data_IF_588849888401
#
_entry.id   IF_588849888401
#
_cell.length_a   1.000
_cell.length_b   1.000
_cell.length_c   1.000
_cell.angle_alpha   90.00
_cell.angle_beta   90.00
_cell.angle_gamma   90.00
#
_symmetry.space_group_name_H-M   'P 1'
#
loop_
_entity.id
_entity.type
_entity.pdbx_description
1 polymer ?
#
# COMPACT_ATOMS: atom_id res chain seq x y z
N UNK A 1 -11.23 -29.21 38.33
CA UNK A 1 -11.99 -28.97 37.10
C UNK A 1 -11.24 -28.12 36.35
N UNK A 2 -10.45 -28.25 35.46
CA UNK A 2 -9.73 -27.23 34.40
C UNK A 2 -10.49 -26.52 33.88
N UNK A 3 -10.05 -25.30 34.22
CA UNK A 3 -10.90 -24.02 33.20
C UNK A 3 -10.88 -24.03 32.06
N UNK A 4 -11.92 -24.45 31.19
CA UNK A 4 -11.66 -24.82 30.07
C UNK A 4 -11.25 -23.41 29.45
N UNK A 5 -10.99 -22.53 29.62
CA UNK A 5 -11.47 -20.74 29.35
C UNK A 5 -10.02 -20.80 28.05
N UNK A 6 -9.05 -21.98 27.98
CA UNK A 6 -7.93 -21.21 26.98
C UNK A 6 -8.39 -21.99 25.29
N UNK A 7 -9.42 -22.43 25.32
CA UNK A 7 -9.84 -22.94 23.76
C UNK A 7 -10.78 -21.94 23.44
N UNK A 8 -11.10 -20.59 23.00
CA UNK A 8 -11.75 -19.85 22.52
C UNK A 8 -11.75 -20.29 21.06
N UNK A 9 -12.27 -20.52 20.06
CA UNK A 9 -12.11 -21.03 18.92
C UNK A 9 -12.77 -19.31 17.97
N UNK A 10 -12.38 -19.66 16.54
CA UNK A 10 -12.63 -19.07 15.96
C UNK A 10 -14.17 -19.08 15.65
N UNK A 11 -15.15 -20.26 15.70
CA UNK A 11 -17.06 -20.72 15.42
C UNK A 11 -17.25 -19.81 16.70
N UNK A 12 -16.43 -19.97 17.87
CA UNK A 12 -17.29 -19.60 18.80
C UNK A 12 -17.72 -18.22 19.34
N UNK A 13 -17.18 -17.39 18.81
CA UNK A 13 -17.51 -16.01 17.99
C UNK A 13 -18.71 -15.64 17.56
N UNK A 14 -20.00 -15.22 17.87
CA UNK A 14 -20.99 -14.73 17.04
C UNK A 14 -20.68 -13.50 16.34
N UNK A 15 -21.74 -13.42 15.07
CA UNK A 15 -21.69 -12.43 14.26
C UNK A 15 -22.41 -11.55 14.42
N UNK A 16 -21.64 -10.13 15.48
CA UNK A 16 -23.51 -9.06 15.92
C UNK A 16 -23.23 -8.01 14.55
N UNK A 17 -24.13 -8.44 13.49
CA UNK A 17 -24.16 -7.06 11.82
C UNK A 17 -25.16 -5.83 12.69
N UNK A 18 -26.02 -5.75 13.31
CA UNK A 18 -27.09 -5.54 13.53
C UNK A 18 -27.51 -5.14 15.20
N UNK A 19 -28.17 -4.05 15.40
CA UNK A 19 -29.58 -3.99 16.75
C UNK A 19 -29.69 -5.38 16.80
N UNK A 20 -30.52 -5.94 16.13
CA UNK A 20 -31.47 -7.28 15.71
C UNK A 20 -30.37 -8.79 16.62
N UNK A 21 -29.89 -8.30 15.87
CA UNK A 21 -28.48 -10.10 16.26
C UNK A 21 -28.01 -9.89 17.71
N UNK A 22 -28.13 -8.54 18.37
CA UNK A 22 -27.97 -8.30 19.85
C UNK A 22 -29.38 -8.30 20.78
N UNK A 23 -30.37 -7.67 20.36
CA UNK A 23 -31.29 -7.76 21.22
C UNK A 23 -32.32 -8.59 21.06
N UNK A 24 -32.62 -9.81 20.43
CA UNK A 24 -33.35 -10.73 20.22
C UNK A 24 -32.75 -12.12 20.73
N UNK A 25 -31.66 -12.17 21.33
CA UNK A 25 -30.56 -13.38 21.53
C UNK A 25 -31.45 -13.37 22.94
N UNK A 26 -31.76 -15.20 23.33
CA UNK A 26 -32.78 -15.57 24.20
C UNK A 26 -32.17 -15.17 25.57
N UNK A 27 -31.30 -14.66 26.02
CA UNK A 27 -30.52 -14.09 27.54
C UNK A 27 -30.53 -12.44 27.36
N UNK A 28 -30.93 -11.60 26.46
CA UNK A 28 -30.02 -10.49 26.41
C UNK A 28 -31.48 -9.47 27.02
N UNK A 29 -30.51 -9.25 28.49
CA UNK A 29 -31.65 -8.24 29.17
C UNK A 29 -30.60 -6.74 29.24
N UNK A 30 -31.37 -5.61 29.14
CA UNK A 30 -31.03 -4.47 29.38
C UNK A 30 -32.08 -3.41 29.54
N UNK A 31 -31.41 -2.38 30.19
CA UNK A 31 -30.63 -2.06 31.39
C UNK A 31 -30.67 -3.24 32.23
N UNK A 32 -29.15 -3.59 32.71
CA UNK A 32 -28.93 -4.38 34.06
C UNK A 32 -27.92 -3.48 35.01
N UNK A 33 -28.50 -3.85 36.32
CA UNK A 33 -27.34 -3.27 37.71
C UNK A 33 -26.24 -4.15 37.92
N UNK A 34 -24.89 -4.00 38.03
CA UNK A 34 -24.00 -4.32 38.40
C UNK A 34 -23.38 -3.48 39.87
N UNK A 35 -22.57 -4.68 40.44
CA UNK A 35 -21.85 -4.28 41.47
C UNK A 35 -21.01 -3.01 40.96
N UNK A 36 -21.08 -1.77 42.32
CA UNK A 36 -21.43 -2.11 43.95
C UNK A 36 -23.35 -1.57 44.34
N UNK A 37 -24.09 -1.63 43.08
CA UNK A 37 -25.56 -1.23 43.34
C UNK A 37 -26.65 -2.46 43.54
N UNK A 38 -25.90 -3.74 42.87
CA UNK A 38 -26.49 -5.12 42.85
C UNK A 38 -24.79 -6.13 42.92
N UNK A 39 -25.25 -6.80 44.58
CA UNK A 39 -24.19 -7.03 45.03
C UNK A 39 -24.06 -8.31 44.75
N UNK A 40 -25.09 -9.21 43.72
CA UNK A 40 -25.09 -10.18 43.32
C UNK A 40 -24.38 -10.22 41.43
N UNK A 41 -24.55 -9.03 40.97
CA UNK A 41 -24.22 -9.36 39.07
C UNK A 41 -22.75 -8.53 39.33
N UNK A 42 -21.87 -9.75 38.86
CA UNK A 42 -19.86 -9.37 38.66
C UNK A 42 -20.56 -9.80 36.74
N UNK A 43 -19.79 -8.82 36.21
CA UNK A 43 -19.30 -9.56 35.05
C UNK A 43 -18.65 -10.90 34.61
N UNK A 44 -19.52 -11.63 33.71
CA UNK A 44 -18.90 -12.80 33.23
C UNK A 44 -17.72 -12.63 32.29
N UNK A 45 -18.21 -13.15 30.61
CA UNK A 45 -17.13 -13.09 29.76
C UNK A 45 -17.86 -12.09 28.64
N UNK A 46 -16.68 -11.39 27.77
CA UNK A 46 -16.98 -11.17 26.63
C UNK A 46 -17.77 -12.47 25.62
N UNK A 47 -18.99 -12.05 25.20
CA UNK A 47 -19.67 -13.10 24.01
C UNK A 47 -19.08 -12.90 22.60
N UNK A 48 -19.19 -11.04 22.31
CA UNK A 48 -18.34 -11.01 20.99
C UNK A 48 -18.36 -9.48 20.97
N UNK A 49 -17.35 -8.47 20.07
CA UNK A 49 -17.88 -7.56 19.79
C UNK A 49 -18.47 -7.36 18.76
N UNK A 50 -19.02 -5.28 18.53
CA UNK A 50 -20.11 -5.41 17.94
C UNK A 50 -19.81 -4.38 16.95
N UNK A 51 -19.98 -3.84 16.12
CA UNK A 51 -19.53 -2.72 15.05
C UNK A 51 -21.25 -2.28 14.43
N UNK A 52 -21.81 -1.85 14.73
CA UNK A 52 -23.02 -1.28 14.18
C UNK A 52 -23.08 -0.36 12.93
N UNK A 53 -23.49 0.27 12.52
CA UNK A 53 -23.34 1.35 11.32
C UNK A 53 -24.44 2.30 11.61
N UNK A 54 -24.50 2.98 11.34
CA UNK A 54 -25.85 4.20 11.31
C UNK A 54 -26.61 4.10 12.56
N UNK A 55 -27.23 3.64 13.71
CA UNK A 55 -28.17 3.53 14.41
C UNK A 55 -26.99 2.66 15.77
N UNK A 56 -27.25 3.67 17.21
CA UNK A 56 -26.56 3.76 17.74
C UNK A 56 -27.52 2.61 19.14
N UNK A 57 -26.93 1.82 19.58
CA UNK A 57 -27.44 0.85 20.70
C UNK A 57 -27.35 1.42 22.53
N UNK A 58 -28.08 1.86 23.23
CA UNK A 58 -28.03 2.34 24.67
C UNK A 58 -27.27 1.18 25.04
N UNK A 59 -26.32 2.03 26.17
CA UNK A 59 -25.31 0.81 26.52
C UNK A 59 -26.05 0.31 28.02
N UNK A 60 -26.63 -0.91 28.09
CA UNK A 60 -27.20 -1.81 29.35
C UNK A 60 -26.29 -1.91 30.47
N UNK A 61 -25.60 -1.18 31.11
CA UNK A 61 -25.40 -0.65 32.45
C UNK A 61 -26.66 0.22 32.24
N UNK A 62 -27.44 -0.10 33.63
CA UNK A 62 -28.11 1.17 34.09
C UNK A 62 -27.96 2.49 33.90
N UNK A 63 -26.51 2.40 34.85
CA UNK A 63 -25.85 3.62 35.51
C UNK A 63 -25.23 4.77 34.39
N UNK A 64 -25.55 3.93 33.41
CA UNK A 64 -24.60 4.23 31.85
C UNK A 64 -25.48 4.77 31.31
N UNK A 65 -26.24 4.13 30.56
CA UNK A 65 -27.45 4.80 29.32
C UNK A 65 -26.85 5.18 28.19
N UNK A 66 -25.53 4.99 27.58
CA UNK A 66 -24.89 5.96 26.67
C UNK A 66 -24.95 4.98 25.65
N UNK A 67 -25.31 5.90 24.61
CA UNK A 67 -25.55 5.36 23.01
C UNK A 67 -23.97 5.00 22.70
N UNK A 68 -23.70 3.42 22.14
CA UNK A 68 -22.66 3.30 21.20
C UNK A 68 -23.07 2.21 19.60
N UNK A 69 -22.46 2.64 19.14
CA UNK A 69 -21.91 2.44 17.79
C UNK A 69 -21.03 0.60 18.23
N UNK A 70 -20.08 1.37 19.06
CA UNK A 70 -19.05 0.16 19.13
C UNK A 70 -18.70 -0.10 20.49
N UNK A 71 -18.86 -1.77 20.80
CA UNK A 71 -18.89 -2.31 22.29
C UNK A 71 -18.95 -3.80 22.20
N UNK A 72 -19.05 -4.36 23.30
CA UNK A 72 -19.34 -5.75 23.79
C UNK A 72 -20.65 -6.30 23.94
N UNK A 73 -21.35 -7.63 23.45
CA UNK A 73 -22.15 -7.99 24.28
C UNK A 73 -21.64 -8.63 25.26
N UNK A 74 -21.52 -8.83 26.73
CA UNK A 74 -21.24 -9.65 27.76
C UNK A 74 -22.50 -10.91 28.01
N UNK A 75 -21.92 -11.57 28.88
CA UNK A 75 -22.68 -12.36 29.92
C UNK A 75 -22.04 -11.37 31.07
N UNK A 76 -23.37 -12.03 32.11
CA UNK A 76 -22.81 -11.72 33.55
C UNK A 76 -22.40 -12.86 34.65
N UNK A 77 -22.55 -12.78 35.95
CA UNK A 77 -22.34 -13.77 36.54
C UNK A 77 -23.75 -14.99 36.47
N UNK A 78 -25.05 -14.24 36.41
CA UNK A 78 -26.02 -14.98 36.24
C UNK A 78 -26.45 -15.28 34.90
N UNK A 79 -26.15 -15.39 33.96
CA UNK A 79 -25.86 -16.02 32.92
C UNK A 79 -26.83 -14.93 31.88
N UNK A 80 -27.04 -13.71 32.01
CA UNK A 80 -27.77 -12.94 31.33
C UNK A 80 -26.76 -12.14 30.35
N UNK A 81 -27.82 -11.45 29.32
CA UNK A 81 -26.29 -11.00 27.87
C UNK A 81 -26.78 -9.77 28.16
N UNK A 82 -25.96 -8.97 27.70
CA UNK A 82 -25.80 -7.62 28.00
C UNK A 82 -25.29 -6.38 26.60
N UNK A 83 -25.37 -5.19 26.26
CA UNK A 83 -24.08 -5.27 25.47
C UNK A 83 -23.47 -3.50 26.43
N UNK A 84 -22.65 -3.12 26.12
CA UNK A 84 -21.92 -2.16 26.51
C UNK A 84 -20.72 -1.50 25.95
N UNK A 85 -20.49 -0.44 25.92
CA UNK A 85 -19.37 0.39 25.37
C UNK A 85 -18.18 -0.27 26.04
N UNK A 86 -17.31 0.01 25.28
CA UNK A 86 -15.70 -0.17 25.45
C UNK A 86 -15.09 0.82 27.06
N UNK A 87 -15.27 1.91 26.69
CA UNK A 87 -15.13 2.79 27.82
C UNK A 87 -15.84 1.91 29.39
N UNK A 88 -17.25 2.28 29.12
CA UNK A 88 -17.71 1.65 30.05
C UNK A 88 -17.23 0.29 30.65
N UNK A 89 -17.13 -0.71 29.86
CA UNK A 89 -16.47 -2.23 30.63
C UNK A 89 -15.66 -1.60 31.28
N UNK A 90 -14.16 -1.34 30.32
CA UNK A 90 -12.94 -0.98 30.96
C UNK A 90 -13.10 -0.02 32.28
N UNK A 91 -13.88 0.85 32.27
CA UNK A 91 -14.12 1.54 33.47
C UNK A 91 -15.30 0.99 34.85
N UNK A 92 -16.23 -0.11 34.48
CA UNK A 92 -16.99 -0.55 35.40
C UNK A 92 -16.00 -2.13 36.03
N UNK A 93 -15.41 -3.09 35.09
CA UNK A 93 -14.96 -4.14 35.46
C UNK A 93 -13.41 -4.50 35.13
N UNK A 94 -12.52 -3.20 34.84
CA UNK A 94 -11.25 -3.03 34.80
C UNK A 94 -10.99 -4.22 34.38
N UNK A 95 -9.43 -4.94 35.19
CA UNK A 95 -8.12 -5.58 33.92
C UNK A 95 -9.02 -6.96 33.33
N UNK A 96 -9.80 -7.37 34.10
CA UNK A 96 -10.43 -8.86 33.52
C UNK A 96 -11.60 -8.53 32.78
N UNK A 97 -12.30 -7.36 32.41
CA UNK A 97 -12.90 -6.69 31.16
C UNK A 97 -11.54 -6.51 29.69
N UNK A 98 -10.47 -5.78 30.78
CA UNK A 98 -9.31 -5.81 29.53
C UNK A 98 -8.71 -6.68 28.69
N UNK A 99 -8.53 -7.94 29.69
CA UNK A 99 -7.92 -8.91 29.03
C UNK A 99 -8.63 -9.72 28.23
N UNK A 100 -10.14 -9.64 28.42
CA UNK A 100 -10.66 -10.63 27.64
C UNK A 100 -11.48 -9.67 26.18
N UNK A 101 -11.46 -8.54 26.55
CA UNK A 101 -11.07 -7.72 25.24
C UNK A 101 -10.25 -7.93 24.39
N UNK A 102 -8.88 -7.84 24.78
CA UNK A 102 -7.60 -7.82 23.83
C UNK A 102 -8.09 -9.52 23.19
N UNK A 103 -8.26 -10.16 23.80
CA UNK A 103 -8.56 -11.98 23.11
C UNK A 103 -9.65 -11.57 22.12
N UNK A 104 -11.05 -11.36 22.28
CA UNK A 104 -12.20 -11.33 21.28
C UNK A 104 -11.67 -10.09 20.29
N UNK A 105 -10.85 -8.93 20.69
CA UNK A 105 -10.40 -8.29 19.57
C UNK A 105 -9.73 -8.95 18.44
N UNK A 106 -8.96 -9.72 19.00
CA UNK A 106 -8.07 -10.68 17.84
C UNK A 106 -8.68 -11.81 16.97
N UNK A 107 -9.98 -12.19 17.85
CA UNK A 107 -10.10 -13.55 17.32
C UNK A 107 -11.05 -12.50 15.96
N UNK A 108 -11.91 -11.58 16.86
CA UNK A 108 -12.75 -11.02 15.22
C UNK A 108 -12.04 -10.02 14.51
N UNK A 109 -10.69 -9.74 14.53
CA UNK A 109 -10.01 -9.36 13.52
C UNK A 109 -9.13 -10.33 12.87
N UNK A 110 -8.53 -11.48 13.34
CA UNK A 110 -8.42 -12.71 12.25
C UNK A 110 -9.55 -12.72 11.44
N UNK A 111 -10.60 -13.01 12.46
CA UNK A 111 -12.15 -13.66 11.40
C UNK A 111 -12.32 -12.14 10.14
N UNK A 112 -12.22 -10.95 10.48
CA UNK A 112 -12.43 -10.24 9.14
C UNK A 112 -11.13 -10.45 8.29
N UNK A 113 -10.14 -10.08 8.76
CA UNK A 113 -9.04 -10.67 7.75
C UNK A 113 -8.80 -11.61 6.66
N UNK A 114 -9.63 -13.18 7.45
CA UNK A 114 -9.28 -14.09 6.65
C UNK A 114 -10.41 -14.05 5.57
N UNK A 115 -11.35 -13.64 5.98
CA UNK A 115 -12.85 -13.48 4.95
C UNK A 115 -12.47 -12.57 3.95
N UNK A 116 -11.53 -10.89 4.31
CA UNK A 116 -10.94 -10.69 3.27
C UNK A 116 -9.93 -11.39 2.27
N UNK A 117 -9.84 -12.39 2.99
CA UNK A 117 -7.94 -13.01 1.96
C UNK A 117 -9.11 -14.34 1.37
N UNK A 118 -10.35 -14.80 1.57
CA UNK A 118 -11.60 -15.37 1.13
C UNK A 118 -11.65 -14.58 -0.06
N UNK A 119 -11.99 -13.89 -0.12
CA UNK A 119 -12.62 -12.54 -0.91
C UNK A 119 -11.23 -12.46 -1.88
N UNK A 120 -10.38 -12.11 -1.68
CA UNK A 120 -8.95 -11.88 -2.41
C UNK A 120 -8.67 -13.70 -2.91
N UNK A 121 -8.95 -14.54 -2.92
CA UNK A 121 -8.77 -15.87 -3.53
C UNK A 121 -9.85 -16.13 -4.75
N UNK A 122 -10.87 -15.64 -4.79
CA UNK A 122 -11.91 -15.71 -5.67
C UNK A 122 -10.94 -14.67 -7.47
N UNK A 123 -10.39 -13.81 -6.84
CA UNK A 123 -9.96 -12.51 -7.86
C UNK A 123 -8.51 -13.09 -7.52
N UNK A 124 -7.90 -13.89 -6.88
CA UNK A 124 -6.07 -14.27 -6.69
C UNK A 124 -5.18 -14.34 -8.55
N UNK A 125 -6.34 -15.63 -9.31
CA UNK A 125 -5.57 -16.07 -10.54
C UNK A 125 -5.56 -14.76 -11.34
N UNK A 126 -6.62 -14.35 -11.87
CA UNK A 126 -6.74 -12.88 -12.33
C UNK A 126 -5.25 -12.10 -11.86
N UNK A 127 -5.67 -11.74 -11.13
CA UNK A 127 -4.35 -11.00 -10.00
C UNK A 127 -3.03 -11.07 -10.66
N UNK A 128 -2.94 -12.30 -10.50
CA UNK A 128 -0.99 -13.11 -10.24
C UNK A 128 -0.90 -12.88 -11.99
N UNK A 129 -1.88 -13.46 -12.85
CA UNK A 129 -1.99 -12.80 -14.31
C UNK A 129 -1.51 -11.67 -14.46
N UNK A 130 -1.86 -10.11 -14.12
CA UNK A 130 -1.72 -9.20 -14.45
C UNK A 130 -0.33 -8.59 -14.09
N UNK A 131 0.00 -9.18 -12.64
CA UNK A 131 1.41 -8.90 -12.21
C UNK A 131 2.48 -10.06 -12.58
N UNK A 132 1.74 -11.09 -13.05
CA UNK A 132 3.28 -11.40 -13.79
C UNK A 132 3.17 -10.47 -14.90
N UNK A 133 2.45 -10.47 -15.41
CA UNK A 133 2.51 -9.62 -17.28
C UNK A 133 3.07 -8.11 -16.91
N UNK A 134 2.48 -7.97 -15.85
CA UNK A 134 3.64 -6.61 -15.70
C UNK A 134 5.22 -6.84 -15.00
N UNK A 135 5.70 -7.49 -14.26
CA UNK A 135 6.84 -8.46 -14.04
C UNK A 135 7.52 -8.38 -15.34
N UNK A 136 7.19 -9.39 -16.39
CA UNK A 136 7.91 -10.03 -17.99
C UNK A 136 7.81 -8.17 -18.42
N UNK A 137 7.06 -7.60 -18.72
CA UNK A 137 7.00 -5.94 -19.43
C UNK A 137 7.99 -4.97 -18.73
N UNK A 138 8.21 -4.91 -17.49
CA UNK A 138 9.24 -4.18 -16.56
C UNK A 138 11.04 -5.28 -16.74
N UNK A 139 10.35 -6.28 -16.31
CA UNK A 139 12.18 -6.77 -16.47
C UNK A 139 12.42 -6.50 -18.04
N UNK A 140 11.99 -6.81 -18.94
CA UNK A 140 12.54 -6.41 -20.25
C UNK A 140 12.57 -4.99 -20.50
N UNK A 141 12.25 -3.59 -19.94
CA UNK A 141 12.33 -2.48 -20.24
C UNK A 141 13.61 -2.27 -19.11
N UNK A 142 13.74 -3.29 -17.71
CA UNK A 142 14.96 -2.60 -17.01
C UNK A 142 16.13 -3.30 -17.56
N UNK A 143 15.86 -4.62 -18.80
CA UNK A 143 16.93 -4.89 -19.25
C UNK A 143 17.62 -4.09 -20.42
N UNK A 144 16.40 -2.76 -21.26
CA UNK A 144 16.77 -1.82 -21.91
C UNK A 144 17.53 -1.03 -21.43
N UNK A 145 17.13 -0.70 -20.39
CA UNK A 145 17.93 0.56 -19.19
C UNK A 145 19.32 -0.04 -18.74
N UNK A 146 19.59 -1.25 -18.52
CA UNK A 146 20.78 -2.06 -18.17
C UNK A 146 21.50 -1.49 -19.37
N UNK A 147 21.20 -1.88 -20.64
CA UNK A 147 22.11 -1.94 -21.63
C UNK A 147 22.67 -0.81 -22.11
N UNK A 148 21.51 0.55 -22.05
CA UNK A 148 21.89 1.62 -22.17
C UNK A 148 23.27 1.95 -21.20
N UNK A 149 22.61 2.25 -20.07
CA UNK A 149 23.91 2.43 -19.33
C UNK A 149 24.64 1.40 -19.04
N UNK A 150 25.14 0.11 -19.43
CA UNK A 150 26.50 -0.35 -19.65
C UNK A 150 26.94 0.42 -21.23
N UNK A 151 26.32 0.61 -21.82
CA UNK A 151 27.29 1.49 -23.18
C UNK A 151 27.81 2.75 -22.64
N UNK A 152 27.35 3.11 -21.75
CA UNK A 152 27.55 4.98 -21.35
C UNK A 152 29.38 5.00 -20.58
N UNK A 153 29.92 5.95 -21.15
CA UNK A 153 31.22 5.93 -20.49
C UNK A 153 30.84 6.78 -18.83
N UNK A 154 31.80 6.69 -18.47
CA UNK A 154 31.48 6.96 -16.89
C UNK A 154 31.00 8.41 -16.90
N UNK A 155 31.80 9.56 -17.82
CA UNK A 155 31.00 10.98 -17.80
C UNK A 155 29.72 11.13 -18.48
N UNK A 156 29.20 9.94 -19.21
CA UNK A 156 28.21 9.99 -19.75
C UNK A 156 27.21 9.65 -18.62
N UNK A 157 27.56 8.34 -18.34
CA UNK A 157 26.94 8.11 -16.66
C UNK A 157 26.53 8.93 -15.81
N UNK A 158 27.32 9.84 -15.68
CA UNK A 158 27.06 10.81 -14.05
C UNK A 158 25.95 12.29 -15.18
N UNK A 159 26.53 12.21 -16.37
CA UNK A 159 25.64 13.28 -16.89
C UNK A 159 24.11 13.05 -16.62
N UNK A 160 23.60 11.56 -17.05
CA UNK A 160 22.64 11.14 -17.34
C UNK A 160 22.33 10.91 -15.81
N UNK A 161 22.74 10.49 -14.75
CA UNK A 161 22.21 10.48 -13.51
C UNK A 161 22.35 11.67 -12.76
N UNK A 162 23.11 13.05 -13.39
CA UNK A 162 22.34 14.30 -12.89
C UNK A 162 20.90 14.83 -13.14
N UNK A 163 20.56 14.05 -14.48
CA UNK A 163 19.16 14.65 -15.42
C UNK A 163 18.39 13.66 -14.57
N UNK A 164 18.43 12.42 -14.21
CA UNK A 164 17.78 11.80 -13.67
C UNK A 164 17.01 12.45 -12.45
N UNK A 165 18.33 12.90 -11.48
CA UNK A 165 18.33 13.38 -9.72
C UNK A 165 17.34 14.59 -10.25
N UNK A 166 17.66 15.54 -11.39
CA UNK A 166 16.74 16.64 -11.35
C UNK A 166 14.96 16.53 -12.02
N UNK A 167 14.82 15.12 -12.36
CA UNK A 167 13.36 15.04 -12.75
C UNK A 167 12.70 15.86 -13.90
N UNK A 168 13.54 16.57 -14.64
CA UNK A 168 13.95 17.23 -15.52
C UNK A 168 13.94 17.04 -16.90
N UNK A 169 12.70 16.41 -17.85
CA UNK A 169 12.54 15.42 -18.99
C UNK A 169 12.87 17.02 -20.10
N UNK A 170 12.64 17.87 -19.80
CA UNK A 170 13.38 19.31 -20.62
C UNK A 170 14.86 18.64 -21.64
N UNK A 171 14.48 18.89 -22.98
CA UNK A 171 16.13 19.18 -23.75
C UNK A 171 15.69 21.07 -23.75
N UNK A 172 17.48 21.38 -23.69
CA UNK A 172 17.55 22.26 -23.72
C UNK A 172 18.73 22.67 -24.74
N UNK A 173 18.61 23.80 -25.16
CA UNK A 173 20.07 24.46 -26.04
C UNK A 173 20.10 25.96 -25.44
N UNK A 174 21.32 26.00 -25.09
CA UNK A 174 22.18 27.30 -24.76
C UNK A 174 22.68 27.88 -25.57
N UNK A 175 22.32 29.73 -25.42
CA UNK A 175 22.82 30.38 -26.19
C UNK A 175 23.34 31.49 -25.52
N UNK A 176 23.76 32.76 -26.46
CA UNK A 176 25.06 33.83 -25.67
C UNK A 176 23.41 34.59 -25.52
N UNK A 177 23.74 35.41 -24.81
CA UNK A 177 22.45 36.18 -24.40
C UNK A 177 23.11 37.46 -24.72
N UNK A 178 22.01 38.53 -25.22
CA UNK A 178 21.91 39.45 -26.06
C UNK A 178 22.91 40.55 -24.94
N UNK A 179 23.59 41.57 -25.42
CA UNK A 179 24.26 43.15 -24.41
C UNK A 179 23.03 43.02 -23.32
N UNK A 180 21.72 43.52 -23.69
CA UNK A 180 20.57 43.73 -23.27
C UNK A 180 20.29 42.86 -22.41
N UNK A 181 20.38 41.77 -22.44
CA UNK A 181 19.81 40.23 -21.24
C UNK A 181 21.00 40.35 -20.58
N UNK A 182 22.17 40.64 -20.72
CA UNK A 182 23.57 39.92 -20.02
C UNK A 182 23.37 41.13 -18.78
N UNK A 183 22.59 42.53 -19.30
CA UNK A 183 22.91 43.46 -18.40
C UNK A 183 21.68 43.49 -17.24
N UNK A 184 20.60 43.31 -17.51
CA UNK A 184 19.53 42.60 -16.98
C UNK A 184 19.48 41.98 -16.19
N UNK A 185 20.33 40.43 -16.25
CA UNK A 185 21.10 39.41 -15.60
C UNK A 185 21.76 39.89 -14.59
N UNK A 186 22.65 40.96 -14.79
CA UNK A 186 23.70 41.31 -14.03
C UNK A 186 22.88 42.01 -13.00
N UNK A 187 21.72 43.12 -13.09
CA UNK A 187 21.48 43.69 -12.31
C UNK A 187 20.34 42.71 -11.57
N UNK A 188 20.09 42.16 -11.75
CA UNK A 188 19.12 41.12 -10.81
C UNK A 188 19.85 39.93 -10.10
N UNK A 189 20.83 39.80 -10.33
CA UNK A 189 21.50 39.00 -9.70
C UNK A 189 22.90 39.17 -9.26
N UNK A 190 22.96 40.05 -7.98
CA UNK A 190 24.31 40.67 -7.13
C UNK A 190 25.40 39.92 -7.59
N UNK A 191 25.52 38.57 -7.12
CA UNK A 191 26.39 37.25 -6.75
C UNK A 191 27.11 37.14 -8.58
N UNK A 192 26.22 37.43 -9.75
CA UNK A 192 26.89 37.58 -11.21
C UNK A 192 27.22 38.77 -11.36
N UNK A 193 27.18 40.31 -10.77
CA UNK A 193 27.15 41.38 -10.75
C UNK A 193 28.98 41.15 -10.37
N UNK A 194 28.93 40.37 -9.07
CA UNK A 194 30.32 40.29 -8.70
C UNK A 194 31.53 39.87 -9.43
N UNK A 195 31.09 38.74 -10.23
CA UNK A 195 32.12 37.44 -10.67
C UNK A 195 31.98 38.11 -12.26
N UNK A 196 31.37 38.48 -12.34
CA UNK A 196 30.97 39.01 -14.13
C UNK A 196 30.79 37.88 -14.97
N UNK A 197 30.26 36.94 -14.33
CA UNK A 197 30.01 35.89 -15.15
C UNK A 197 28.29 35.85 -15.14
N UNK A 198 28.14 35.71 -16.57
CA UNK A 198 26.75 35.90 -17.04
C UNK A 198 26.49 34.22 -17.56
N UNK A 199 25.69 33.27 -17.30
CA UNK A 199 25.21 31.93 -17.91
C UNK A 199 24.31 32.45 -19.04
N UNK A 200 24.67 31.47 -20.28
CA UNK A 200 24.12 31.35 -21.69
C UNK A 200 22.67 31.14 -21.17
N UNK A 201 21.58 31.83 -22.34
CA UNK A 201 19.95 31.47 -22.65
C UNK A 201 19.94 30.10 -22.48
N UNK A 202 19.33 29.74 -21.35
CA UNK A 202 18.30 28.67 -21.78
C UNK A 202 16.73 28.47 -22.60
N UNK A 203 16.92 27.59 -23.52
CA UNK A 203 15.76 27.41 -24.64
C UNK A 203 15.52 26.26 -24.56
N UNK A 204 14.17 25.95 -23.89
CA UNK A 204 13.56 24.74 -23.96
C UNK A 204 13.15 24.38 -25.26
N UNK A 205 13.63 23.34 -26.30
CA UNK A 205 13.53 22.68 -27.20
C UNK A 205 12.50 21.62 -27.70
N UNK A 206 12.48 21.11 -26.68
CA UNK A 206 11.67 19.78 -26.18
C UNK A 206 11.89 19.32 -25.20
N UNK A 207 11.04 17.85 -25.39
CA UNK A 207 11.64 17.14 -23.68
C UNK A 207 11.59 15.33 -24.25
N UNK A 208 12.14 14.52 -23.37
CA UNK A 208 12.40 13.26 -23.68
C UNK A 208 11.19 12.46 -23.14
N UNK A 209 10.19 11.94 -24.59
CA UNK A 209 9.05 11.24 -23.62
C UNK A 209 9.52 10.22 -22.68
N UNK A 210 8.38 9.55 -22.12
CA UNK A 210 9.11 8.00 -20.97
C UNK A 210 10.02 8.36 -19.43
N UNK A 211 10.94 9.55 -19.58
CA UNK A 211 12.25 9.63 -18.92
C UNK A 211 12.14 9.08 -17.84
N UNK A 212 10.84 9.71 -16.87
CA UNK A 212 10.52 8.98 -15.89
C UNK A 212 11.06 7.66 -15.61
N UNK A 213 11.15 6.41 -16.44
CA UNK A 213 11.53 5.01 -16.52
C UNK A 213 12.85 4.81 -15.91
N UNK A 214 13.91 5.87 -16.43
CA UNK A 214 15.27 6.16 -16.03
C UNK A 214 15.58 6.25 -14.42
N UNK A 215 14.70 6.57 -13.73
CA UNK A 215 14.81 6.49 -12.43
C UNK A 215 14.04 5.95 -11.75
N UNK A 216 13.79 4.41 -12.07
CA UNK A 216 12.96 3.56 -11.68
C UNK A 216 13.78 2.48 -10.73
N UNK A 217 13.66 2.30 -9.38
CA UNK A 217 13.97 2.54 -8.14
C UNK A 217 13.81 0.85 -7.90
N UNK A 218 14.85 -0.18 -6.92
CA UNK A 218 14.33 -1.13 -6.60
C UNK A 218 12.72 -1.41 -5.68
N UNK A 219 12.55 0.16 -5.34
CA UNK A 219 10.98 -0.46 -4.39
C UNK A 219 10.25 -0.56 -5.64
N UNK A 220 9.95 0.13 -6.41
CA UNK A 220 9.58 -0.34 -7.79
C UNK A 220 9.45 -1.90 -7.90
N UNK A 221 9.53 -2.61 -7.55
CA UNK A 221 9.90 -4.23 -7.83
C UNK A 221 9.35 -4.96 -6.54
N UNK A 222 8.91 -4.49 -5.60
CA UNK A 222 8.40 -4.82 -4.02
C UNK A 222 6.75 -5.49 -4.31
N UNK A 223 5.92 -4.80 -5.87
CA UNK A 223 5.02 -5.43 -6.34
C UNK A 223 5.20 -7.45 -6.42
N UNK A 224 6.58 -7.36 -6.85
CA UNK A 224 6.33 -8.98 -7.03
C UNK A 224 7.03 -9.82 -6.07
N UNK A 225 6.74 -9.21 -4.72
CA UNK A 225 7.07 -10.01 -4.06
C UNK A 225 6.05 -10.29 -3.74
N UNK A 226 4.76 -10.32 -3.87
CA UNK A 226 2.80 -10.75 -3.77
C UNK A 226 2.89 -11.65 -4.92
N UNK A 227 4.09 -12.01 -5.88
CA UNK A 227 3.31 -13.29 -6.69
C UNK A 227 3.53 -14.27 -5.71
N UNK A 228 4.79 -15.16 -4.70
CA UNK A 228 4.47 -15.87 -3.83
C UNK A 228 3.45 -16.26 -3.30
N UNK A 229 3.19 -15.10 -2.75
CA UNK A 229 1.89 -15.40 -1.58
C UNK A 229 0.57 -15.20 -2.34
N UNK A 230 0.81 -14.68 -3.45
CA UNK A 230 -1.04 -14.98 -4.33
C UNK A 230 -1.14 -16.71 -4.96
N UNK A 231 0.40 -17.12 -5.29
CA UNK A 231 0.19 -18.69 -5.45
C UNK A 231 0.06 -19.17 -4.10
N UNK A 232 0.29 -19.02 -3.22
CA UNK A 232 -0.06 -19.64 -1.66
C UNK A 232 -1.49 -19.74 -1.51
N UNK A 233 -2.24 -18.20 -1.66
CA UNK A 233 -3.71 -18.41 -1.49
C UNK A 233 -4.22 -18.93 -2.31
N UNK A 234 -3.94 -18.83 -3.90
CA UNK A 234 -4.62 -20.11 -5.05
C UNK A 234 -4.79 -21.46 -4.39
N UNK A 235 -3.37 -21.96 -4.05
CA UNK A 235 -3.20 -22.76 -3.54
C UNK A 235 -3.92 -23.81 -2.85
N UNK A 236 -4.39 -22.36 -1.45
CA UNK A 236 -4.66 -22.92 0.18
C UNK A 236 -6.03 -23.42 -0.55
N UNK A 237 -6.92 -24.50 0.69
CA UNK A 237 -7.88 -24.24 0.57
C UNK A 237 -9.33 -23.49 1.20
N UNK A 238 -10.12 -23.21 1.75
CA UNK A 238 -10.62 -22.51 2.57
C UNK A 238 -10.40 -22.55 4.19
N UNK A 239 -10.47 -24.04 4.44
CA UNK A 239 -10.22 -24.73 5.83
C UNK A 239 -8.92 -24.50 6.41
N UNK A 240 -7.76 -24.01 5.33
CA UNK A 240 -5.96 -24.33 5.16
C UNK A 240 -6.19 -22.58 5.77
N UNK A 241 -6.89 -22.05 4.93
CA UNK A 241 -6.65 -20.08 5.42
C UNK A 241 -7.19 -20.05 6.83
N UNK A 242 -7.84 -20.91 7.27
CA UNK A 242 -8.71 -20.51 8.67
C UNK A 242 -7.40 -21.16 9.65
N UNK A 243 -6.44 -22.02 9.47
CA UNK A 243 -5.58 -22.69 10.02
C UNK A 243 -4.35 -21.89 9.98
N UNK A 244 -4.24 -20.70 8.88
CA UNK A 244 -2.98 -19.83 9.04
C UNK A 244 -2.49 -19.10 10.12
N UNK A 245 -1.26 -18.91 10.23
CA UNK A 245 -0.84 -18.41 11.47
C UNK A 245 -1.11 -17.20 11.21
N UNK A 246 -1.13 -16.18 12.52
CA UNK A 246 -1.70 -14.59 12.06
C UNK A 246 -0.80 -13.95 11.55
N UNK A 247 0.31 -14.44 12.06
CA UNK A 247 1.61 -13.47 10.63
C UNK A 247 1.78 -13.46 9.65
N UNK A 248 1.08 -15.04 9.06
CA UNK A 248 1.06 -15.15 7.73
C UNK A 248 -0.68 -14.62 7.08
N UNK A 249 -2.01 -14.71 7.77
CA UNK A 249 -2.55 -13.88 7.48
C UNK A 249 -2.35 -12.14 7.50
N UNK A 250 -1.87 -11.73 8.62
CA UNK A 250 -2.10 -10.56 8.27
C UNK A 250 -1.01 -9.79 7.01
N UNK A 251 0.26 -10.53 6.77
CA UNK A 251 0.83 -10.33 5.65
C UNK A 251 0.07 -10.33 4.41
N UNK A 252 -0.48 -11.35 4.59
CA UNK A 252 -1.59 -11.54 3.05
C UNK A 252 -2.33 -10.17 3.09
N UNK A 253 -3.39 -10.13 4.30
CA UNK A 253 -4.01 -9.59 4.37
C UNK A 253 -3.47 -7.60 3.92
N UNK A 254 -2.22 -7.20 4.34
CA UNK A 254 -2.03 -5.97 3.94
C UNK A 254 -1.56 -5.80 2.74
N UNK A 255 -1.77 -6.78 1.64
CA UNK A 255 -1.59 -6.65 0.80
C UNK A 255 -2.60 -6.23 0.12
N UNK A 256 -4.07 -6.66 0.39
CA UNK A 256 -4.93 -6.11 -0.26
C UNK A 256 -4.91 -4.85 -0.51
N UNK A 257 -5.25 -4.13 0.36
CA UNK A 257 -4.80 -2.46 0.07
C UNK A 257 -3.08 -2.03 -0.98
N UNK A 258 -2.25 -2.98 -0.67
CA UNK A 258 -1.21 -1.78 -1.47
C UNK A 258 -1.35 -2.62 -2.79
N UNK A 259 -1.66 -3.62 -3.10
CA UNK A 259 -1.56 -3.87 -4.63
C UNK A 259 -1.51 -3.12 -5.84
N UNK A 260 -3.50 -2.64 -5.86
CA UNK A 260 -3.38 -1.33 -6.32
C UNK A 260 -3.17 -0.27 -6.62
N UNK A 261 -2.17 0.33 -5.87
CA UNK A 261 -1.66 1.44 -6.22
C UNK A 261 -0.51 0.78 -6.71
N UNK A 262 0.31 -0.24 -6.56
CA UNK A 262 1.48 -0.83 -7.14
C UNK A 262 1.40 -1.63 -8.67
N UNK A 263 0.15 -1.41 -8.92
CA UNK A 263 -0.28 -1.93 -10.15
C UNK A 263 -0.13 -1.13 -10.79
N UNK A 264 -0.80 0.29 -10.41
CA UNK A 264 -1.22 1.30 -11.09
C UNK A 264 0.27 2.13 -11.86
N UNK A 265 0.96 1.92 -10.50
CA UNK A 265 2.58 2.77 -10.39
C UNK A 265 3.06 2.49 -11.34
N UNK A 266 3.56 0.42 -11.51
CA UNK A 266 4.26 0.27 -12.32
C UNK A 266 3.71 -0.16 -14.17
N UNK A 267 2.22 -0.33 -14.01
CA UNK A 267 1.68 0.10 -15.33
C UNK A 267 1.94 1.53 -15.87
N UNK A 268 2.19 2.59 -15.33
CA UNK A 268 2.38 4.42 -15.74
C UNK A 268 4.30 3.69 -15.79
N UNK A 269 5.02 3.36 -15.17
CA UNK A 269 6.53 3.04 -15.34
C UNK A 269 6.33 2.43 -16.73
N UNK A 270 5.60 1.31 -16.73
CA UNK A 270 5.84 0.05 -17.92
C UNK A 270 5.35 1.55 -19.27
N UNK A 271 4.53 2.28 -19.02
CA UNK A 271 4.37 2.96 -20.43
C UNK A 271 5.30 4.08 -20.78
N UNK A 272 5.63 4.39 -19.18
CA UNK A 272 7.14 5.72 -19.52
C UNK A 272 8.28 5.27 -20.34
N UNK A 273 8.57 3.64 -19.66
CA UNK A 273 9.51 2.91 -20.41
C UNK A 273 9.39 2.59 -21.97
N UNK A 274 8.39 2.55 -22.14
CA UNK A 274 7.79 2.14 -23.70
C UNK A 274 8.12 3.44 -24.64
N UNK A 275 7.75 4.71 -23.50
CA UNK A 275 7.94 6.05 -24.77
C UNK A 275 9.06 6.09 -24.88
N UNK A 276 9.71 5.98 -23.64
CA UNK A 276 11.61 6.21 -23.52
C UNK A 276 12.66 5.58 -24.43
N UNK A 277 12.36 4.20 -24.61
CA UNK A 277 12.76 3.44 -25.15
C UNK A 277 12.65 3.48 -27.02
N UNK A 278 12.37 4.39 -27.55
CA UNK A 278 12.69 4.51 -28.91
C UNK A 278 14.09 4.87 -29.69
N UNK A 279 13.60 4.87 -30.69
CA UNK A 279 15.70 5.40 -31.73
C UNK A 279 15.56 7.22 -31.48
N UNK A 280 14.37 7.63 -31.28
CA UNK A 280 14.73 9.84 -31.18
C UNK A 280 15.27 9.51 -29.84
N UNK A 281 14.17 9.15 -28.75
CA UNK A 281 14.72 9.33 -27.54
C UNK A 281 15.98 8.99 -26.98
N UNK A 282 17.01 8.13 -27.40
CA UNK A 282 17.86 7.75 -27.39
C UNK A 282 19.16 8.46 -28.09
N UNK A 283 18.83 9.28 -29.07
CA UNK A 283 19.61 9.96 -30.14
C UNK A 283 19.13 11.41 -29.49
N UNK A 284 18.50 11.97 -29.15
CA UNK A 284 18.27 12.50 -28.32
C UNK A 284 18.98 13.21 -26.98
N UNK A 285 19.87 12.20 -26.02
CA UNK A 285 20.46 12.11 -25.33
C UNK A 285 21.48 12.74 -25.54
N UNK A 286 21.69 12.95 -26.76
CA UNK A 286 22.92 13.83 -27.18
C UNK A 286 22.72 15.34 -26.97
N UNK A 287 21.71 15.49 -27.07
CA UNK A 287 21.02 17.24 -26.59
C UNK A 287 21.77 17.30 -24.90
N UNK A 288 21.75 16.38 -24.66
CA UNK A 288 22.39 16.50 -22.69
C UNK A 288 23.73 16.25 -22.66
N UNK A 289 24.32 16.08 -23.79
CA UNK A 289 26.02 16.04 -23.97
C UNK A 289 26.32 14.87 -24.00
N UNK A 290 25.47 13.80 -23.75
CA UNK A 290 25.91 12.22 -24.40
C UNK A 290 26.56 11.90 -25.30
N UNK A 291 27.68 11.20 -25.11
CA UNK A 291 28.30 11.18 -26.24
C UNK A 291 28.31 10.04 -27.44
N UNK A 292 28.50 10.58 -28.97
CA UNK A 292 27.60 9.65 -30.16
C UNK A 292 28.22 8.23 -29.98
N UNK A 293 29.35 7.85 -29.08
CA UNK A 293 30.23 6.77 -29.41
C UNK A 293 29.51 6.08 -27.69
N UNK A 294 28.70 6.37 -27.01
CA UNK A 294 28.19 6.28 -25.63
C UNK A 294 26.81 5.20 -26.75
N UNK A 295 26.36 6.43 -27.67
CA UNK A 295 24.91 6.10 -27.55
C UNK A 295 24.61 4.71 -29.30
N UNK A 296 25.65 4.86 -30.32
CA UNK A 296 25.87 3.96 -31.19
C UNK A 296 25.57 2.79 -30.76
N UNK A 297 26.54 2.23 -29.79
CA UNK A 297 26.42 0.80 -29.50
C UNK A 297 25.41 0.57 -28.64
N UNK A 298 24.87 1.26 -27.71
CA UNK A 298 23.60 1.02 -27.41
C UNK A 298 22.24 1.10 -27.84
N UNK A 299 22.30 1.78 -28.87
CA UNK A 299 20.73 1.76 -29.86
C UNK A 299 21.20 0.32 -30.75
N UNK A 300 21.88 0.11 -30.93
CA UNK A 300 22.44 -1.46 -31.86
C UNK A 300 21.99 -2.48 -30.89
N UNK A 301 22.08 -2.36 -29.33
CA UNK A 301 21.88 -3.69 -28.27
C UNK A 301 20.71 -3.41 -28.59
N UNK A 302 19.87 -2.17 -27.91
CA UNK A 302 18.70 -1.99 -27.91
C UNK A 302 17.43 -2.52 -29.13
N UNK A 303 18.05 -2.18 -30.26
CA UNK A 303 17.26 -2.30 -31.44
C UNK A 303 17.38 -3.88 -31.74
N UNK A 304 18.63 -4.41 -30.89
CA UNK A 304 18.74 -6.18 -31.05
C UNK A 304 17.79 -6.98 -30.56
N UNK A 305 17.83 -6.18 -29.14
CA UNK A 305 16.68 -7.01 -28.33
C UNK A 305 15.36 -6.81 -28.25
N UNK A 306 14.94 -5.76 -28.88
CA UNK A 306 13.74 -5.66 -29.01
C UNK A 306 13.24 -6.91 -30.37
N UNK A 307 14.26 -6.34 -31.21
CA UNK A 307 14.02 -7.70 -32.73
C UNK A 307 13.42 -8.53 -31.99
N UNK A 308 14.44 -9.17 -31.31
CA UNK A 308 14.30 -10.79 -30.71
C UNK A 308 13.59 -10.58 -29.86
N UNK A 309 12.47 -9.68 -28.82
CA UNK A 309 11.37 -9.89 -28.41
C UNK A 309 9.83 -9.35 -29.56
N UNK A 310 10.52 -9.41 -30.89
CA UNK A 310 9.07 -9.07 -31.27
C UNK A 310 8.43 -8.13 -31.76
N UNK A 311 9.45 -6.54 -30.62
CA UNK A 311 8.66 -5.59 -30.25
C UNK A 311 9.34 -4.70 -31.31
N UNK A 312 8.97 -3.77 -31.94
CA UNK A 312 9.04 -2.17 -32.66
C UNK A 312 10.06 -1.95 -32.36
N UNK A 313 11.66 -1.01 -32.36
CA UNK A 313 12.02 -0.34 -31.79
C UNK A 313 11.72 1.24 -32.40
#
# INVERSE_FOLDING_TARGET
>A
MIDDKDNLSFDDVPVLTDIESIVCRKWYKSPLHFFPKHKERNFGNIVAPYHLKGQMIKCGISDCGKPHLHGYLITTSDKLETNIGKDCGTKHFKTDFAAEMKRHDELYSKRLKIGRILELKTVAPSMLHTITSIQQNYLFLKSLRFKLRGALSATDSSRLDHKIKSRDPGLYRYEARSLAEREAYLETNPEARKSGSVPPKQIKIGEISGFSFLGASHKDEDLFNFISPLKAVIAASGEEIHQWRPGEISKTHAWIGLVPKGVSRLESLIVSGNEFFTQQNIEDLALIGISNDSLSPAIYEIRRIMSMAGRHF
#
